data_IF_205257700053
#
_entry.id   IF_205257700053
#
_cell.length_a   1.000
_cell.length_b   1.000
_cell.length_c   1.000
_cell.angle_alpha   90.00
_cell.angle_beta   90.00
_cell.angle_gamma   90.00
#
_symmetry.space_group_name_H-M   'P 1'
#
loop_
_entity.id
_entity.type
_entity.pdbx_description
1 polymer ?
2 non-polymer ?
3 non-polymer ?
4 non-polymer ?
5 water ?
#
# COMPACT_ATOMS: atom_id res chain seq x y z
N UNK A 4 -22.97 -10.40 6.72
CA UNK A 4 -23.77 -10.19 5.51
C UNK A 4 -22.96 -10.62 4.29
N UNK A 5 -22.92 -9.72 3.30
CA UNK A 5 -21.85 -9.73 2.33
C UNK A 5 -20.92 -8.62 2.79
N UNK A 6 -19.64 -8.94 3.02
CA UNK A 6 -18.67 -7.91 3.40
C UNK A 6 -18.06 -7.29 2.15
N UNK A 7 -18.26 -5.99 1.97
CA UNK A 7 -17.75 -5.30 0.80
C UNK A 7 -16.36 -4.74 1.13
N UNK A 8 -15.35 -5.19 0.38
CA UNK A 8 -13.97 -4.78 0.66
C UNK A 8 -13.42 -3.92 -0.46
N UNK A 9 -13.06 -2.68 -0.12
CA UNK A 9 -12.49 -1.74 -1.08
C UNK A 9 -11.00 -1.93 -1.19
N UNK A 10 -10.50 -1.78 -2.41
CA UNK A 10 -9.05 -1.85 -2.64
C UNK A 10 -8.68 -1.02 -3.87
N UNK A 11 -7.45 -0.51 -3.90
CA UNK A 11 -6.93 0.09 -5.12
C UNK A 11 -6.03 -0.91 -5.81
N UNK A 12 -6.31 -1.17 -7.08
CA UNK A 12 -5.65 -2.25 -7.80
C UNK A 12 -4.47 -1.77 -8.65
N UNK A 13 -3.72 -0.79 -8.16
CA UNK A 13 -2.51 -0.37 -8.89
C UNK A 13 -1.26 -0.58 -8.04
N UNK A 14 -1.29 -1.58 -7.17
CA UNK A 14 -0.20 -1.75 -6.21
C UNK A 14 0.26 -3.22 -6.11
N UNK A 15 0.68 -3.77 -7.25
CA UNK A 15 1.29 -5.10 -7.26
C UNK A 15 2.51 -5.11 -6.34
N UNK A 16 2.77 -6.24 -5.66
CA UNK A 16 2.08 -7.53 -5.71
C UNK A 16 0.99 -7.67 -4.67
N UNK A 17 0.53 -6.55 -4.10
CA UNK A 17 -0.49 -6.61 -3.06
C UNK A 17 -1.91 -6.58 -3.64
N UNK A 18 -2.15 -5.65 -4.55
CA UNK A 18 -3.48 -5.53 -5.16
C UNK A 18 -3.32 -5.03 -6.59
N UNK A 19 -3.69 -5.86 -7.55
CA UNK A 19 -3.68 -5.42 -8.94
C UNK A 19 -4.69 -6.26 -9.72
N UNK A 20 -4.75 -6.04 -11.03
CA UNK A 20 -5.66 -6.80 -11.88
C UNK A 20 -4.90 -7.68 -12.85
N UNK A 21 -5.43 -8.88 -13.10
CA UNK A 21 -4.84 -9.71 -14.14
C UNK A 21 -5.39 -9.28 -15.50
N UNK A 22 -5.05 -10.03 -16.55
CA UNK A 22 -5.41 -9.64 -17.91
C UNK A 22 -6.91 -9.71 -18.21
N UNK A 23 -7.69 -10.33 -17.33
CA UNK A 23 -9.14 -10.34 -17.53
C UNK A 23 -9.87 -9.51 -16.48
N UNK A 24 -9.11 -8.77 -15.69
CA UNK A 24 -9.69 -7.84 -14.73
C UNK A 24 -9.97 -8.42 -13.36
N UNK A 25 -9.55 -9.66 -13.14
CA UNK A 25 -9.69 -10.29 -11.82
C UNK A 25 -8.68 -9.67 -10.87
N UNK A 26 -9.09 -9.46 -9.63
CA UNK A 26 -8.19 -8.87 -8.63
C UNK A 26 -7.21 -9.93 -8.13
N UNK A 27 -5.93 -9.58 -8.06
CA UNK A 27 -4.90 -10.52 -7.67
C UNK A 27 -3.91 -9.86 -6.73
N UNK A 28 -3.23 -10.67 -5.92
CA UNK A 28 -2.20 -10.16 -5.03
C UNK A 28 -2.36 -10.62 -3.61
N UNK A 29 -1.37 -10.31 -2.79
CA UNK A 29 -1.34 -10.76 -1.41
C UNK A 29 -2.49 -10.19 -0.57
N UNK A 30 -2.87 -8.93 -0.81
CA UNK A 30 -4.05 -8.36 -0.14
C UNK A 30 -5.31 -9.15 -0.47
N UNK A 31 -5.45 -9.50 -1.74
CA UNK A 31 -6.62 -10.25 -2.20
C UNK A 31 -6.63 -11.64 -1.55
N UNK A 32 -5.47 -12.30 -1.55
CA UNK A 32 -5.34 -13.61 -0.92
C UNK A 32 -5.65 -13.57 0.56
N UNK A 33 -5.11 -12.58 1.27
CA UNK A 33 -5.40 -12.42 2.70
C UNK A 33 -6.88 -12.17 2.95
N UNK A 34 -7.47 -11.26 2.18
CA UNK A 34 -8.87 -10.93 2.35
C UNK A 34 -9.75 -12.14 2.09
N UNK A 35 -9.47 -12.84 1.00
CA UNK A 35 -10.29 -13.99 0.65
C UNK A 35 -10.15 -15.10 1.68
N UNK A 36 -8.95 -15.28 2.23
CA UNK A 36 -8.73 -16.33 3.21
C UNK A 36 -9.44 -15.98 4.51
N UNK A 37 -9.35 -14.72 4.91
CA UNK A 37 -10.05 -14.29 6.11
C UNK A 37 -11.56 -14.45 5.94
N UNK A 38 -12.09 -13.99 4.81
CA UNK A 38 -13.52 -14.13 4.54
C UNK A 38 -13.97 -15.59 4.62
N UNK A 39 -13.18 -16.49 4.06
CA UNK A 39 -13.50 -17.92 4.13
C UNK A 39 -13.64 -18.38 5.58
N UNK A 40 -12.67 -18.01 6.40
CA UNK A 40 -12.66 -18.43 7.80
C UNK A 40 -13.73 -17.73 8.63
N UNK A 41 -14.10 -16.53 8.22
CA UNK A 41 -15.18 -15.79 8.89
C UNK A 41 -16.54 -16.31 8.45
N UNK A 42 -16.51 -17.15 7.41
CA UNK A 42 -17.72 -17.73 6.81
C UNK A 42 -18.68 -16.65 6.35
N UNK A 43 -18.12 -15.66 5.64
CA UNK A 43 -18.91 -14.60 5.04
C UNK A 43 -18.62 -14.55 3.55
N UNK A 44 -19.56 -14.02 2.78
CA UNK A 44 -19.28 -13.70 1.40
C UNK A 44 -18.58 -12.37 1.35
N UNK A 45 -17.61 -12.25 0.46
CA UNK A 45 -16.93 -10.98 0.29
C UNK A 45 -16.97 -10.53 -1.16
N UNK A 46 -17.17 -9.23 -1.34
CA UNK A 46 -17.18 -8.60 -2.64
C UNK A 46 -16.10 -7.56 -2.67
N UNK A 47 -15.20 -7.67 -3.65
CA UNK A 47 -14.16 -6.67 -3.83
C UNK A 47 -14.67 -5.50 -4.66
N UNK A 48 -14.28 -4.30 -4.24
CA UNK A 48 -14.69 -3.06 -4.88
C UNK A 48 -13.48 -2.20 -5.18
N UNK A 49 -13.21 -1.98 -6.46
CA UNK A 49 -12.05 -1.16 -6.83
C UNK A 49 -12.36 0.32 -6.70
N UNK A 50 -11.38 1.07 -6.21
CA UNK A 50 -11.47 2.52 -6.27
C UNK A 50 -10.08 3.11 -6.18
N UNK A 51 -9.96 4.40 -6.49
CA UNK A 51 -8.71 5.09 -6.23
C UNK A 51 -8.40 5.00 -4.75
N UNK A 52 -7.12 4.97 -4.42
CA UNK A 52 -6.69 4.85 -3.04
C UNK A 52 -7.26 5.96 -2.16
N UNK A 53 -7.29 7.19 -2.66
CA UNK A 53 -7.73 8.31 -1.82
C UNK A 53 -9.23 8.32 -1.58
N UNK A 54 -9.95 7.44 -2.27
CA UNK A 54 -11.40 7.32 -2.07
C UNK A 54 -11.78 6.26 -1.04
N UNK A 55 -10.81 5.47 -0.60
CA UNK A 55 -11.12 4.31 0.23
C UNK A 55 -11.68 4.69 1.60
N UNK A 56 -10.97 5.54 2.34
CA UNK A 56 -11.49 5.92 3.66
C UNK A 56 -12.81 6.70 3.54
N UNK A 57 -12.93 7.65 2.59
CA UNK A 57 -14.25 8.27 2.45
C UNK A 57 -15.38 7.27 2.12
N UNK A 58 -15.10 6.29 1.26
CA UNK A 58 -16.11 5.30 0.90
C UNK A 58 -16.49 4.46 2.12
N UNK A 59 -15.49 4.14 2.93
CA UNK A 59 -15.74 3.38 4.15
C UNK A 59 -16.63 4.14 5.13
N UNK A 60 -16.29 5.41 5.35
CA UNK A 60 -17.10 6.27 6.22
C UNK A 60 -18.54 6.42 5.71
N UNK A 61 -18.69 6.40 4.38
CA UNK A 61 -19.98 6.58 3.74
C UNK A 61 -20.78 5.28 3.63
N UNK A 62 -20.21 4.19 4.15
CA UNK A 62 -20.78 2.84 4.11
C UNK A 62 -20.97 2.27 2.70
N UNK A 63 -20.21 2.79 1.74
CA UNK A 63 -20.23 2.24 0.39
C UNK A 63 -19.40 0.96 0.32
N UNK A 64 -18.45 0.83 1.25
CA UNK A 64 -17.71 -0.41 1.49
C UNK A 64 -17.68 -0.64 3.00
N UNK A 65 -17.27 -1.83 3.42
CA UNK A 65 -17.32 -2.23 4.82
C UNK A 65 -15.94 -2.45 5.40
N UNK A 66 -14.96 -2.57 4.52
CA UNK A 66 -13.59 -2.84 4.91
C UNK A 66 -12.66 -2.34 3.83
N UNK A 67 -11.43 -2.02 4.22
CA UNK A 67 -10.39 -1.65 3.25
C UNK A 67 -9.21 -2.62 3.39
N UNK A 68 -8.85 -3.31 2.31
CA UNK A 68 -7.59 -4.06 2.32
C UNK A 68 -6.83 -3.60 1.11
N UNK A 69 -5.81 -2.77 1.35
CA UNK A 69 -5.20 -2.03 0.25
C UNK A 69 -3.84 -1.47 0.67
N UNK A 70 -3.03 -2.32 1.31
CA UNK A 70 -1.76 -1.90 1.93
C UNK A 70 -1.98 -0.64 2.79
N UNK A 71 -3.10 -0.59 3.49
CA UNK A 71 -3.49 0.60 4.24
C UNK A 71 -2.74 0.67 5.57
N UNK A 72 -1.75 1.56 5.64
CA UNK A 72 -0.91 1.67 6.82
C UNK A 72 -1.70 2.11 8.05
N UNK A 73 -1.37 1.51 9.17
CA UNK A 73 -1.99 1.81 10.45
C UNK A 73 -1.28 3.01 11.07
N UNK A 74 -1.86 4.20 10.91
CA UNK A 74 -1.21 5.42 11.40
C UNK A 74 -2.05 6.05 12.50
N UNK A 75 -1.39 6.90 13.30
CA UNK A 75 -2.07 7.62 14.36
C UNK A 75 -3.22 8.45 13.80
N UNK A 76 -2.95 9.21 12.74
CA UNK A 76 -3.99 10.03 12.13
C UNK A 76 -5.18 9.21 11.63
N UNK A 77 -4.91 8.08 10.98
CA UNK A 77 -6.01 7.29 10.46
C UNK A 77 -6.83 6.65 11.59
N UNK A 78 -6.20 6.29 12.71
CA UNK A 78 -6.93 5.70 13.84
C UNK A 78 -7.86 6.70 14.52
N UNK A 79 -7.70 7.98 14.22
CA UNK A 79 -8.65 8.98 14.72
C UNK A 79 -9.94 8.92 13.94
N UNK A 80 -9.89 8.34 12.75
CA UNK A 80 -11.04 8.35 11.84
C UNK A 80 -11.68 6.98 11.66
N UNK A 81 -10.85 5.94 11.66
CA UNK A 81 -11.32 4.57 11.46
C UNK A 81 -10.63 3.59 12.43
N UNK A 82 -11.07 2.34 12.40
CA UNK A 82 -10.44 1.28 13.18
C UNK A 82 -9.62 0.39 12.25
N UNK A 83 -8.71 -0.39 12.83
CA UNK A 83 -7.90 -1.32 12.06
C UNK A 83 -7.92 -2.71 12.69
N UNK A 84 -7.82 -3.72 11.83
CA UNK A 84 -7.46 -5.06 12.29
C UNK A 84 -6.04 -5.06 12.84
N UNK A 85 -5.65 -6.18 13.44
CA UNK A 85 -4.25 -6.44 13.71
C UNK A 85 -3.44 -6.38 12.42
N UNK A 86 -2.12 -6.19 12.56
CA UNK A 86 -1.24 -6.02 11.42
C UNK A 86 -1.29 -7.18 10.42
N UNK A 87 -1.44 -6.86 9.14
CA UNK A 87 -1.42 -7.84 8.07
C UNK A 87 0.00 -8.07 7.59
N UNK A 88 0.77 -6.99 7.40
CA UNK A 88 2.18 -7.06 7.07
C UNK A 88 2.83 -5.69 7.27
N UNK A 89 4.16 -5.67 7.32
CA UNK A 89 4.93 -4.45 7.48
C UNK A 89 5.06 -3.74 6.14
N UNK A 90 5.31 -2.43 6.18
CA UNK A 90 5.47 -1.67 4.94
C UNK A 90 6.39 -0.46 5.14
N UNK A 91 7.64 -0.60 4.73
CA UNK A 91 8.54 0.55 4.69
C UNK A 91 8.38 1.30 3.37
N UNK A 92 8.79 2.57 3.37
CA UNK A 92 8.76 3.36 2.13
C UNK A 92 10.17 3.52 1.60
N UNK A 93 10.29 3.68 0.29
CA UNK A 93 11.60 3.85 -0.32
C UNK A 93 11.48 4.56 -1.66
N UNK A 94 12.46 5.38 -1.97
CA UNK A 94 12.49 6.10 -3.25
C UNK A 94 13.01 5.21 -4.36
N UNK A 95 12.48 5.40 -5.57
CA UNK A 95 13.09 4.81 -6.76
C UNK A 95 13.43 5.90 -7.76
N UNK A 96 14.42 5.61 -8.59
CA UNK A 96 14.87 6.54 -9.64
C UNK A 96 15.56 5.72 -10.72
N UNK A 97 16.01 6.40 -11.78
CA UNK A 97 16.75 5.73 -12.85
C UNK A 97 18.01 5.08 -12.30
N UNK A 98 18.39 3.93 -12.87
CA UNK A 98 19.64 3.29 -12.49
C UNK A 98 20.80 4.24 -12.70
N UNK A 99 21.70 4.31 -11.72
CA UNK A 99 22.86 5.16 -11.83
C UNK A 99 22.61 6.56 -11.29
N UNK A 100 21.35 6.85 -10.98
CA UNK A 100 21.01 8.14 -10.41
C UNK A 100 21.65 8.34 -9.05
N UNK A 101 22.13 9.56 -8.78
CA UNK A 101 22.72 9.92 -7.49
C UNK A 101 21.68 10.32 -6.45
N UNK A 102 20.41 10.31 -6.86
CA UNK A 102 19.32 10.80 -6.02
C UNK A 102 19.27 10.09 -4.66
N UNK A 103 19.08 10.89 -3.62
CA UNK A 103 18.89 10.39 -2.27
C UNK A 103 17.60 10.98 -1.73
N UNK A 104 16.98 10.30 -0.75
CA UNK A 104 15.76 10.81 -0.13
C UNK A 104 16.07 11.96 0.83
N UNK A 105 16.71 12.99 0.31
CA UNK A 105 17.08 14.19 1.08
C UNK A 105 16.64 15.43 0.34
N UNK A 106 16.41 16.50 1.09
CA UNK A 106 16.04 17.78 0.50
C UNK A 106 17.13 18.30 -0.41
N UNK A 107 18.39 18.13 0.01
CA UNK A 107 19.53 18.59 -0.78
C UNK A 107 19.53 17.94 -2.15
N UNK A 108 19.24 16.65 -2.19
CA UNK A 108 19.22 15.92 -3.45
C UNK A 108 17.98 16.22 -4.29
N UNK A 109 16.84 16.38 -3.63
CA UNK A 109 15.56 16.43 -4.33
C UNK A 109 15.04 17.84 -4.64
N UNK A 110 15.65 18.87 -4.07
CA UNK A 110 15.14 20.22 -4.30
C UNK A 110 15.16 20.53 -5.81
N UNK A 111 14.05 21.02 -6.33
CA UNK A 111 13.92 21.30 -7.74
C UNK A 111 13.58 20.09 -8.61
N UNK A 112 13.66 18.88 -8.04
CA UNK A 112 13.38 17.68 -8.81
C UNK A 112 11.90 17.32 -8.73
N UNK A 113 11.46 16.48 -9.68
CA UNK A 113 10.05 16.09 -9.76
C UNK A 113 9.86 14.71 -9.15
N UNK A 114 9.08 14.65 -8.08
CA UNK A 114 8.92 13.42 -7.30
C UNK A 114 7.45 13.01 -7.22
N UNK A 115 7.14 11.81 -7.68
CA UNK A 115 5.76 11.33 -7.70
C UNK A 115 5.36 10.62 -6.43
N UNK A 116 4.14 10.89 -5.97
CA UNK A 116 3.56 10.20 -4.80
C UNK A 116 2.08 9.93 -5.06
N UNK A 117 1.58 8.85 -4.46
CA UNK A 117 0.17 8.51 -4.57
C UNK A 117 -0.72 9.44 -3.74
N UNK A 118 -1.73 10.03 -4.36
CA UNK A 118 -2.62 10.93 -3.63
C UNK A 118 -3.32 10.15 -2.51
N UNK A 119 -3.34 10.73 -1.31
CA UNK A 119 -3.99 10.12 -0.17
C UNK A 119 -3.09 9.19 0.63
N UNK A 120 -1.86 9.00 0.17
CA UNK A 120 -0.95 8.06 0.83
C UNK A 120 -0.12 8.68 1.94
N UNK A 121 0.45 7.82 2.78
CA UNK A 121 1.44 8.25 3.76
C UNK A 121 2.64 8.88 3.06
N UNK A 122 2.98 8.39 1.87
CA UNK A 122 4.10 8.98 1.11
C UNK A 122 3.78 10.41 0.71
N UNK A 123 2.54 10.67 0.30
CA UNK A 123 2.15 12.04 -0.02
C UNK A 123 2.24 12.94 1.22
N UNK A 124 1.79 12.44 2.36
CA UNK A 124 1.87 13.19 3.61
C UNK A 124 3.32 13.54 3.93
N UNK A 125 4.20 12.55 3.85
CA UNK A 125 5.61 12.75 4.14
C UNK A 125 6.22 13.77 3.17
N UNK A 126 6.00 13.54 1.88
CA UNK A 126 6.57 14.39 0.83
C UNK A 126 6.03 15.81 0.89
N UNK A 127 4.75 15.95 1.18
CA UNK A 127 4.17 17.30 1.23
C UNK A 127 4.76 18.11 2.36
N UNK A 128 4.91 17.49 3.54
CA UNK A 128 5.43 18.19 4.71
C UNK A 128 6.92 18.49 4.60
N UNK A 129 7.69 17.51 4.14
CA UNK A 129 9.15 17.61 4.24
C UNK A 129 9.82 18.10 2.97
N UNK A 130 9.16 17.90 1.83
CA UNK A 130 9.78 18.15 0.54
C UNK A 130 9.06 19.26 -0.25
N UNK A 131 7.75 19.13 -0.44
CA UNK A 131 7.00 20.11 -1.23
C UNK A 131 7.17 21.52 -0.66
N UNK A 132 7.11 21.63 0.67
CA UNK A 132 7.23 22.93 1.32
C UNK A 132 8.57 23.60 1.01
N UNK A 133 9.60 22.77 0.87
CA UNK A 133 10.96 23.29 0.78
C UNK A 133 11.49 23.35 -0.65
N UNK A 134 10.61 23.15 -1.63
CA UNK A 134 10.99 23.39 -3.01
C UNK A 134 11.17 22.16 -3.89
N UNK A 135 10.88 20.98 -3.34
CA UNK A 135 10.80 19.79 -4.18
C UNK A 135 9.48 19.83 -4.95
N UNK A 136 9.53 19.54 -6.24
CA UNK A 136 8.29 19.44 -7.02
C UNK A 136 7.60 18.10 -6.78
N UNK A 137 6.82 18.05 -5.70
CA UNK A 137 6.06 16.86 -5.36
C UNK A 137 4.78 16.83 -6.18
N UNK A 138 4.65 15.80 -6.99
CA UNK A 138 3.49 15.62 -7.86
C UNK A 138 2.64 14.47 -7.31
N UNK A 139 1.37 14.75 -7.01
CA UNK A 139 0.48 13.73 -6.45
C UNK A 139 -0.40 13.13 -7.53
N UNK A 140 -0.53 11.80 -7.52
CA UNK A 140 -1.22 11.08 -8.58
C UNK A 140 -2.43 10.28 -8.10
N UNK A 141 -3.42 10.14 -8.97
CA UNK A 141 -4.65 9.41 -8.64
C UNK A 141 -4.36 7.93 -8.37
N UNK A 142 -3.36 7.38 -9.04
CA UNK A 142 -2.98 5.98 -8.82
C UNK A 142 -1.51 5.74 -9.09
N UNK A 143 -0.99 4.59 -8.64
CA UNK A 143 0.45 4.30 -8.72
C UNK A 143 0.92 3.94 -10.15
N UNK A 144 0.00 3.45 -10.99
CA UNK A 144 0.34 3.17 -12.38
C UNK A 144 0.76 4.43 -13.11
N UNK A 145 0.05 5.53 -12.87
CA UNK A 145 0.40 6.81 -13.48
C UNK A 145 1.80 7.26 -13.07
N UNK A 146 2.16 6.93 -11.83
CA UNK A 146 3.48 7.28 -11.32
C UNK A 146 4.60 6.53 -12.05
N UNK A 147 4.48 5.20 -12.11
CA UNK A 147 5.45 4.39 -12.84
C UNK A 147 5.55 4.82 -14.30
N UNK A 148 4.41 5.11 -14.91
CA UNK A 148 4.35 5.57 -16.31
C UNK A 148 5.09 6.90 -16.52
N UNK A 149 4.81 7.87 -15.65
CA UNK A 149 5.46 9.18 -15.75
C UNK A 149 6.95 9.09 -15.43
N UNK A 150 7.32 8.16 -14.57
CA UNK A 150 8.74 7.92 -14.27
C UNK A 150 9.47 7.36 -15.50
N UNK A 151 8.92 6.32 -16.13
CA UNK A 151 9.57 5.73 -17.30
C UNK A 151 9.53 6.70 -18.48
N UNK A 152 8.58 7.63 -18.49
CA UNK A 152 8.53 8.64 -19.53
C UNK A 152 9.53 9.78 -19.28
N UNK A 153 10.22 9.73 -18.14
CA UNK A 153 11.17 10.77 -17.80
C UNK A 153 10.56 12.07 -17.31
N UNK A 154 9.27 12.05 -16.99
CA UNK A 154 8.59 13.23 -16.46
C UNK A 154 8.83 13.38 -14.98
N UNK A 155 9.14 12.26 -14.33
CA UNK A 155 9.52 12.25 -12.92
C UNK A 155 10.99 11.89 -12.78
N UNK A 156 11.66 12.50 -11.82
CA UNK A 156 13.02 12.10 -11.47
C UNK A 156 13.02 10.96 -10.48
N UNK A 157 11.97 10.88 -9.67
CA UNK A 157 11.89 9.87 -8.63
C UNK A 157 10.46 9.65 -8.18
N UNK A 158 10.25 8.57 -7.43
CA UNK A 158 8.92 8.27 -6.90
C UNK A 158 9.04 7.61 -5.55
N UNK A 159 8.13 7.98 -4.65
CA UNK A 159 8.11 7.41 -3.30
C UNK A 159 6.84 6.58 -3.11
N UNK A 160 7.01 5.35 -2.65
CA UNK A 160 5.91 4.41 -2.46
C UNK A 160 6.36 3.32 -1.50
N UNK A 161 5.50 2.35 -1.21
CA UNK A 161 5.92 1.23 -0.37
C UNK A 161 7.05 0.45 -1.05
N UNK A 162 8.06 0.10 -0.27
CA UNK A 162 9.26 -0.52 -0.79
C UNK A 162 8.99 -1.85 -1.50
N UNK A 163 8.17 -2.70 -0.91
CA UNK A 163 7.91 -4.02 -1.49
C UNK A 163 7.07 -3.90 -2.76
N UNK A 164 6.18 -2.92 -2.80
CA UNK A 164 5.39 -2.67 -3.99
C UNK A 164 6.30 -2.26 -5.14
N UNK A 165 7.20 -1.30 -4.88
CA UNK A 165 8.13 -0.84 -5.90
C UNK A 165 9.02 -2.00 -6.36
N UNK A 166 9.50 -2.78 -5.41
CA UNK A 166 10.45 -3.85 -5.73
C UNK A 166 9.78 -4.94 -6.57
N UNK A 167 8.74 -5.56 -6.01
CA UNK A 167 8.14 -6.72 -6.67
C UNK A 167 7.23 -6.31 -7.82
N UNK A 168 6.61 -5.15 -7.70
CA UNK A 168 5.66 -4.70 -8.71
C UNK A 168 6.23 -3.91 -9.89
N UNK A 169 7.48 -3.47 -9.78
CA UNK A 169 8.05 -2.60 -10.81
C UNK A 169 9.53 -2.91 -11.10
N UNK A 170 10.39 -2.77 -10.08
CA UNK A 170 11.84 -2.93 -10.30
C UNK A 170 12.19 -4.30 -10.86
N UNK A 171 11.53 -5.34 -10.37
CA UNK A 171 11.79 -6.71 -10.80
C UNK A 171 10.97 -7.13 -12.02
N UNK A 172 10.22 -6.18 -12.58
CA UNK A 172 9.45 -6.40 -13.79
C UNK A 172 10.17 -5.75 -14.97
N UNK A 173 9.84 -6.17 -16.21
CA UNK A 173 10.50 -5.57 -17.38
C UNK A 173 10.39 -4.04 -17.44
N UNK A 174 9.25 -3.51 -17.03
CA UNK A 174 9.03 -2.06 -17.05
C UNK A 174 10.07 -1.30 -16.22
N UNK A 175 10.56 -1.92 -15.15
CA UNK A 175 11.47 -1.24 -14.23
C UNK A 175 12.91 -1.69 -14.29
N UNK A 176 13.28 -2.38 -15.38
CA UNK A 176 14.62 -2.92 -15.55
C UNK A 176 15.73 -1.88 -15.43
N UNK A 177 15.48 -0.67 -15.93
CA UNK A 177 16.50 0.36 -15.89
C UNK A 177 16.31 1.31 -14.70
N UNK A 178 15.60 0.84 -13.68
CA UNK A 178 15.38 1.64 -12.48
C UNK A 178 15.87 0.90 -11.25
N UNK A 179 16.05 1.63 -10.16
CA UNK A 179 16.54 1.05 -8.92
C UNK A 179 16.12 1.90 -7.74
N UNK A 180 16.26 1.35 -6.53
CA UNK A 180 16.05 2.15 -5.34
C UNK A 180 17.13 3.23 -5.24
N UNK A 181 16.69 4.41 -4.82
CA UNK A 181 17.60 5.52 -4.60
C UNK A 181 17.69 5.77 -3.11
N UNK A 182 18.79 5.30 -2.50
CA UNK A 182 18.98 5.39 -1.08
C UNK A 182 18.25 4.28 -0.33
N UNK A 183 18.41 4.25 0.99
CA UNK A 183 17.78 3.21 1.82
C UNK A 183 16.33 3.55 2.10
N UNK A 184 15.61 2.64 2.75
CA UNK A 184 14.27 2.89 3.24
C UNK A 184 14.19 4.24 3.95
N UNK A 185 13.09 4.95 3.71
CA UNK A 185 12.82 6.19 4.43
C UNK A 185 12.04 5.81 5.68
N UNK A 186 12.68 5.94 6.83
CA UNK A 186 12.07 5.57 8.09
C UNK A 186 11.63 6.81 8.85
N UNK A 187 10.33 6.89 9.11
CA UNK A 187 9.80 7.97 9.90
C UNK A 187 8.50 7.51 10.55
N UNK A 188 8.54 7.28 11.85
CA UNK A 188 7.38 6.82 12.61
C UNK A 188 6.23 7.81 12.63
N UNK A 189 6.52 9.08 12.38
CA UNK A 189 5.47 10.09 12.37
C UNK A 189 4.56 9.92 11.14
N UNK A 190 4.98 9.13 10.15
CA UNK A 190 4.27 9.14 8.86
C UNK A 190 3.81 7.79 8.31
N UNK A 191 4.65 6.75 8.36
CA UNK A 191 4.37 5.59 7.52
C UNK A 191 3.62 4.48 8.24
N UNK A 192 3.39 4.66 9.53
CA UNK A 192 2.55 3.73 10.27
C UNK A 192 3.26 2.48 10.76
N UNK A 193 2.51 1.61 11.43
CA UNK A 193 3.07 0.39 11.98
C UNK A 193 2.53 -0.81 11.20
N UNK A 194 2.97 -0.92 9.94
CA UNK A 194 2.45 -1.96 9.08
C UNK A 194 1.07 -1.60 8.57
N UNK A 195 0.43 -2.55 7.88
CA UNK A 195 -0.87 -2.33 7.26
C UNK A 195 -1.93 -3.18 7.94
N UNK A 196 -3.19 -2.81 7.80
CA UNK A 196 -4.27 -3.58 8.40
C UNK A 196 -5.55 -3.40 7.61
N UNK A 197 -6.54 -4.20 7.96
CA UNK A 197 -7.89 -4.03 7.42
C UNK A 197 -8.49 -2.76 8.02
N UNK A 198 -8.90 -1.81 7.18
CA UNK A 198 -9.53 -0.60 7.69
C UNK A 198 -11.01 -0.85 7.85
N UNK A 199 -11.56 -0.40 8.97
CA UNK A 199 -12.94 -0.67 9.36
C UNK A 199 -13.57 0.55 10.01
N UNK A 200 -14.91 0.66 9.98
CA UNK A 200 -15.57 1.72 10.74
C UNK A 200 -15.36 1.46 12.24
N UNK A 201 -15.21 2.52 13.01
CA UNK A 201 -14.91 2.36 14.44
C UNK A 201 -15.94 1.57 15.22
N UNK A 202 -17.19 1.72 14.84
CA UNK A 202 -18.27 1.05 15.55
C UNK A 202 -18.46 -0.41 15.15
N UNK A 203 -17.75 -0.86 14.11
CA UNK A 203 -17.92 -2.23 13.65
C UNK A 203 -17.02 -3.18 14.43
N UNK A 204 -17.29 -3.24 15.73
CA UNK A 204 -16.52 -4.05 16.66
C UNK A 204 -16.54 -5.53 16.30
N UNK A 205 -17.72 -6.03 15.96
CA UNK A 205 -17.87 -7.44 15.64
C UNK A 205 -17.09 -7.80 14.37
N UNK A 206 -17.13 -6.93 13.36
CA UNK A 206 -16.42 -7.22 12.12
C UNK A 206 -14.92 -7.20 12.36
N UNK A 207 -14.44 -6.25 13.16
CA UNK A 207 -13.02 -6.24 13.49
C UNK A 207 -12.59 -7.52 14.23
N UNK A 208 -13.41 -7.94 15.19
CA UNK A 208 -13.12 -9.15 15.95
C UNK A 208 -13.07 -10.37 15.03
N UNK A 209 -13.96 -10.41 14.05
CA UNK A 209 -13.99 -11.52 13.10
C UNK A 209 -12.76 -11.54 12.22
N UNK A 210 -12.37 -10.38 11.67
CA UNK A 210 -11.14 -10.32 10.88
C UNK A 210 -9.94 -10.72 11.74
N UNK A 211 -9.87 -10.18 12.97
CA UNK A 211 -8.72 -10.44 13.83
C UNK A 211 -8.59 -11.92 14.15
N UNK A 212 -9.73 -12.57 14.41
CA UNK A 212 -9.75 -13.99 14.71
C UNK A 212 -9.29 -14.82 13.52
N UNK A 213 -9.82 -14.51 12.34
CA UNK A 213 -9.43 -15.23 11.14
C UNK A 213 -7.95 -15.05 10.84
N UNK A 214 -7.45 -13.83 11.06
CA UNK A 214 -6.05 -13.51 10.79
C UNK A 214 -5.13 -14.30 11.71
N UNK A 215 -5.45 -14.31 13.00
CA UNK A 215 -4.66 -15.10 13.96
C UNK A 215 -4.64 -16.56 13.55
N UNK A 216 -5.80 -17.07 13.15
CA UNK A 216 -5.92 -18.48 12.81
C UNK A 216 -5.14 -18.86 11.55
N UNK A 217 -5.15 -17.99 10.54
CA UNK A 217 -4.45 -18.32 9.32
C UNK A 217 -2.94 -18.10 9.47
N UNK A 218 -2.54 -17.24 10.41
CA UNK A 218 -1.11 -17.11 10.72
C UNK A 218 -0.65 -18.34 11.50
N UNK A 219 -1.46 -18.74 12.47
CA UNK A 219 -1.10 -19.84 13.36
C UNK A 219 -0.92 -21.18 12.65
N UNK A 220 -1.74 -21.47 11.63
CA UNK A 220 -1.67 -22.78 11.01
C UNK A 220 -0.72 -22.80 9.80
N UNK A 221 -0.05 -21.68 9.55
CA UNK A 221 0.96 -21.63 8.51
C UNK A 221 0.44 -21.17 7.15
N UNK A 222 -0.86 -20.89 7.08
CA UNK A 222 -1.46 -20.46 5.82
C UNK A 222 -0.89 -19.11 5.36
N UNK A 223 -0.65 -18.20 6.31
CA UNK A 223 -0.06 -16.91 5.98
C UNK A 223 1.23 -17.09 5.19
N UNK A 224 2.13 -17.91 5.72
CA UNK A 224 3.44 -18.09 5.11
C UNK A 224 3.32 -18.78 3.76
N UNK A 225 2.38 -19.72 3.66
CA UNK A 225 2.13 -20.43 2.41
C UNK A 225 1.70 -19.43 1.33
N UNK A 226 0.78 -18.55 1.68
CA UNK A 226 0.32 -17.54 0.73
C UNK A 226 1.42 -16.51 0.44
N UNK A 227 2.17 -16.12 1.46
CA UNK A 227 3.20 -15.10 1.29
C UNK A 227 4.31 -15.59 0.36
N UNK A 228 4.58 -16.88 0.42
CA UNK A 228 5.68 -17.49 -0.36
C UNK A 228 5.44 -17.36 -1.86
N UNK A 229 4.19 -17.18 -2.26
CA UNK A 229 3.89 -17.00 -3.68
C UNK A 229 4.54 -15.72 -4.21
N UNK A 230 4.70 -14.73 -3.34
CA UNK A 230 5.17 -13.41 -3.74
C UNK A 230 6.53 -13.00 -3.21
N UNK A 231 6.91 -13.55 -2.06
CA UNK A 231 8.06 -13.02 -1.32
C UNK A 231 9.02 -14.10 -0.87
N UNK A 232 10.31 -13.81 -0.93
CA UNK A 232 11.30 -14.73 -0.41
C UNK A 232 11.92 -14.17 0.87
N UNK A 233 11.14 -13.38 1.59
CA UNK A 233 11.58 -12.74 2.83
C UNK A 233 10.38 -12.61 3.75
N UNK A 234 10.65 -12.20 5.00
CA UNK A 234 9.60 -12.04 5.99
C UNK A 234 8.85 -10.72 5.80
N UNK A 235 7.72 -10.77 5.11
CA UNK A 235 6.97 -9.56 4.80
C UNK A 235 6.19 -9.05 6.03
N UNK A 236 5.91 -9.96 6.96
CA UNK A 236 5.14 -9.60 8.15
C UNK A 236 5.88 -8.63 9.06
N UNK A 237 7.18 -8.84 9.21
CA UNK A 237 7.99 -8.01 10.09
C UNK A 237 7.98 -8.56 11.50
N UNK A 238 7.91 -7.67 12.48
CA UNK A 238 8.01 -8.09 13.88
C UNK A 238 6.65 -8.36 14.52
X LIG B 1 1.12 2.18 2.55
X LIG B 1 0.77 3.45 1.93
X LIG B 1 -0.40 4.08 2.67
X LIG B 1 -0.99 3.44 3.55
X LIG B 1 0.43 3.28 0.45
X LIG B 1 -0.65 2.20 0.19
X LIG B 1 -1.20 2.28 -1.23
X LIG B 1 -2.00 1.10 -1.55
X LIG B 1 -2.60 0.89 -2.72
X LIG B 1 -2.51 1.78 -3.70
X LIG B 1 -3.30 -0.23 -2.92
X LIG B 1 -0.76 5.23 2.42
X LIG C 1 -23.75 -2.42 6.67
X LIG C 1 -23.79 -3.48 7.34
X LIG C 1 -24.24 -1.40 7.20
X LIG C 1 -23.13 -2.35 5.31
X LIG D 1 -20.71 -0.79 18.54
X LIG D 1 -19.58 -0.54 19.03
X LIG D 1 -21.44 0.20 18.29
X LIG D 1 -21.15 -2.20 18.26
X LIG E 1 -11.30 -12.11 -5.77
X LIG E 1 -10.92 -13.42 -5.42
X LIG E 1 -11.26 -12.01 -7.28
X LIG E 1 -12.00 -13.07 -7.84
X LIG E 1 -11.93 -10.71 -7.71
X LIG E 1 -11.68 -10.56 -9.08
X LIG F 1 9.43 -5.23 5.95
X LIG F 1 9.44 -6.62 6.18
X LIG F 1 8.26 -4.86 5.05
X LIG F 1 7.57 -6.03 4.63
X LIG F 1 8.81 -4.22 3.79
X LIG F 1 8.62 -2.83 3.79
X LIG G 1 -3.43 11.57 5.17
X LIG G 1 -2.54 12.02 6.17
X LIG G 1 -3.64 10.07 5.33
X LIG G 1 -2.51 9.41 4.82
X LIG G 1 -4.88 9.63 4.56
X LIG G 1 -5.57 8.61 5.26
X LIG H 1 11.71 -5.43 0.17
X LIG H 1 12.47 -5.49 -1.02
X LIG H 1 12.35 -6.29 1.26
X LIG H 1 13.75 -6.28 1.14
X LIG H 1 11.95 -5.74 2.63
X LIG H 1 12.57 -6.50 3.65
X LIG I 1 -0.67 2.74 -16.69
X LIG I 1 -0.57 4.06 -17.21
X LIG I 1 0.26 1.80 -17.45
X LIG I 1 1.12 2.55 -18.28
X LIG I 1 1.09 0.96 -16.47
X LIG I 1 2.00 1.79 -15.79
#
# INVERSE_FOLDING_TARGET
>A
ALPQTVRIGTDTTYAPFSSKDAKGEFIGFDIDLGNEMCKRMQVKCTWVASDFDALIPSLKAKKIDAIISSLAITDKRQQEIAFSDKLYAADSRLIAAKGSPIQPTLESLKGKHVGVLQGSTQEAYANDNWRTKGVDVVAYANQDLIYSDLTAGRLDAALQDEVAASEGFLKQPAGKEYAFAGPSVKDKKYFGDGTGVGLRKDDTELKAAFDKALTELRQDGTYDKMAKKYFDFNVYGD
>B hetero
1 ARG N CA C O CB CG CD NE CZ NH1 NH2 OXT
>C hetero
1 ACT C O OXT CH3
>D hetero
1 ACT C O OXT CH3
>E hetero
1 GOL C1 O1 C2 O2 C3 O3
>F hetero
1 GOL C1 O1 C2 O2 C3 O3
>G hetero
1 GOL C1 O1 C2 O2 C3 O3
>H hetero
1 GOL C1 O1 C2 O2 C3 O3
>I hetero
1 GOL C1 O1 C2 O2 C3 O3
#
